data_IF_883835279756
#
_entry.id   IF_883835279756
#
_cell.length_a   1.000
_cell.length_b   1.000
_cell.length_c   1.000
_cell.angle_alpha   90.00
_cell.angle_beta   90.00
_cell.angle_gamma   90.00
#
_symmetry.space_group_name_H-M   'P 1'
#
loop_
_entity.id
_entity.type
_entity.pdbx_description
1 polymer ?
#
# COMPACT_ATOMS: atom_id res chain seq x y z
N UNK A 1 10.29 -58.21 22.49
CA UNK A 1 11.33 -56.74 22.05
C UNK A 1 11.98 -57.08 20.83
N UNK A 2 11.17 -56.00 19.70
CA UNK A 2 11.46 -55.27 18.52
C UNK A 2 11.55 -56.47 17.43
N UNK A 3 11.03 -56.14 16.33
CA UNK A 3 11.11 -56.08 15.21
C UNK A 3 9.91 -55.59 14.33
N UNK A 4 9.73 -54.60 13.15
CA UNK A 4 8.23 -54.32 12.63
C UNK A 4 8.85 -54.06 10.72
N UNK A 5 7.79 -54.57 10.18
CA UNK A 5 7.52 -54.47 8.51
C UNK A 5 7.97 -55.69 7.97
N UNK A 6 6.64 -55.71 6.79
CA UNK A 6 6.77 -54.74 5.67
C UNK A 6 5.33 -55.19 5.05
N UNK A 7 4.74 -54.26 4.08
CA UNK A 7 3.86 -54.01 3.66
C UNK A 7 2.27 -54.54 3.15
N UNK A 8 1.54 -54.35 2.19
CA UNK A 8 1.42 -53.24 1.65
C UNK A 8 -0.14 -52.66 1.65
N UNK A 9 -0.25 -51.61 0.67
CA UNK A 9 -1.22 -51.31 0.33
C UNK A 9 -2.90 -51.24 0.10
N UNK A 10 -3.79 -50.53 0.48
CA UNK A 10 -5.02 -50.33 -0.84
C UNK A 10 -5.88 -49.07 -0.21
N UNK A 11 -6.05 -48.11 -1.29
CA UNK A 11 -6.34 -47.21 -1.27
C UNK A 11 -7.96 -46.85 -0.54
N UNK A 12 -7.66 -45.50 -0.06
CA UNK A 12 -8.45 -44.67 -0.47
C UNK A 12 -8.37 -43.19 -0.10
N UNK A 13 -8.06 -42.18 -0.64
CA UNK A 13 -7.80 -40.86 -0.56
C UNK A 13 -9.52 -40.57 -0.33
N UNK A 14 -9.45 -40.27 0.69
CA UNK A 14 -10.46 -39.47 1.27
C UNK A 14 -9.82 -37.82 1.75
N UNK A 15 -10.17 -37.05 1.12
CA UNK A 15 -9.75 -35.80 1.43
C UNK A 15 -10.23 -35.22 2.75
N UNK A 16 -9.93 -35.00 3.58
CA UNK A 16 -10.14 -34.77 5.02
C UNK A 16 -9.04 -32.88 4.73
N UNK A 17 -10.16 -32.03 4.41
CA UNK A 17 -10.36 -30.72 4.96
C UNK A 17 -9.00 -30.31 5.73
N UNK A 18 -8.34 -30.21 5.00
CA UNK A 18 -7.28 -28.74 5.75
C UNK A 18 -8.15 -27.74 5.91
N UNK A 19 -7.47 -27.52 7.41
CA UNK A 19 -8.38 -26.04 8.03
C UNK A 19 -8.47 -25.28 7.35
N UNK A 20 -9.57 -24.77 7.65
CA UNK A 20 -9.99 -23.21 7.31
C UNK A 20 -8.40 -22.35 7.63
N UNK A 21 -8.11 -21.28 6.75
CA UNK A 21 -6.80 -20.86 6.67
C UNK A 21 -7.50 -19.54 7.60
N UNK A 22 -7.58 -19.53 8.70
CA UNK A 22 -8.36 -17.96 9.19
C UNK A 22 -6.92 -16.69 9.02
N UNK A 23 -6.70 -16.64 8.16
CA UNK A 23 -5.70 -15.27 7.38
C UNK A 23 -6.33 -14.91 6.30
N UNK A 24 -7.81 -14.66 6.25
CA UNK A 24 -7.94 -13.22 5.24
C UNK A 24 -9.03 -12.55 5.50
N UNK A 25 -9.02 -11.42 6.51
CA UNK A 25 -9.85 -10.60 6.74
C UNK A 25 -9.88 -9.28 6.16
N UNK A 26 -8.26 -8.93 6.12
CA UNK A 26 -7.49 -7.06 5.84
C UNK A 26 -7.29 -7.07 4.39
N UNK A 27 -6.72 -8.73 3.56
CA UNK A 27 -6.50 -8.42 2.18
C UNK A 27 -7.56 -7.94 1.06
N UNK A 28 -8.85 -8.15 1.26
CA UNK A 28 -9.94 -8.15 0.80
C UNK A 28 -10.69 -6.58 0.54
N UNK A 29 -9.69 -6.16 1.98
CA UNK A 29 -10.10 -4.62 2.45
C UNK A 29 -9.47 -3.40 1.60
N UNK A 30 -8.30 -4.19 1.11
CA UNK A 30 -7.15 -3.62 0.22
C UNK A 30 -7.40 -2.63 -0.65
N UNK A 31 -7.18 -1.19 -1.07
CA UNK A 31 -7.50 -0.56 -2.29
C UNK A 31 -6.09 -0.45 -2.86
N UNK A 32 -5.89 -0.27 -3.92
CA UNK A 32 -4.51 0.08 -4.83
C UNK A 32 -3.90 1.57 -4.49
N UNK A 33 -3.45 2.16 -4.74
CA UNK A 33 -2.89 3.50 -5.00
C UNK A 33 -1.95 3.94 -5.78
N UNK A 34 -1.95 4.78 -6.61
CA UNK A 34 -0.26 4.53 -7.22
C UNK A 34 -0.01 6.27 -6.89
N UNK A 35 1.36 6.00 -6.66
CA UNK A 35 2.19 7.51 -5.78
C UNK A 35 3.77 7.74 -6.74
N UNK A 36 3.68 8.72 -7.52
CA UNK A 36 4.84 9.24 -7.96
C UNK A 36 5.83 10.05 -7.17
N UNK A 37 6.70 10.01 -7.37
CA UNK A 37 7.92 11.24 -6.69
C UNK A 37 8.24 12.36 -7.91
N UNK A 38 8.06 13.56 -6.93
CA UNK A 38 9.24 14.71 -7.83
C UNK A 38 9.53 15.46 -6.70
N UNK A 39 10.91 16.59 -7.85
CA UNK A 39 11.56 16.74 -7.33
C UNK A 39 10.92 18.62 -7.02
N UNK A 40 10.42 19.15 -6.20
CA UNK A 40 9.52 20.10 -6.29
C UNK A 40 8.99 20.32 -5.00
N UNK A 41 8.44 21.58 -4.42
CA UNK A 41 7.75 21.92 -3.63
C UNK A 41 5.93 21.62 -4.32
N UNK A 42 5.65 21.42 -4.78
CA UNK A 42 4.21 21.36 -5.70
C UNK A 42 4.28 20.63 -6.87
N UNK A 43 3.13 19.60 -6.91
CA UNK A 43 2.96 18.59 -8.42
C UNK A 43 3.05 20.02 -9.72
N UNK A 44 2.72 20.72 -9.11
CA UNK A 44 2.04 22.13 -10.77
C UNK A 44 4.11 22.53 -10.84
N UNK A 45 4.78 22.50 -10.32
CA UNK A 45 5.62 22.95 -10.45
C UNK A 45 6.69 21.85 -10.77
N UNK A 46 6.22 20.49 -11.07
CA UNK A 46 7.83 19.13 -10.99
C UNK A 46 7.88 19.49 -12.83
N UNK A 47 8.73 19.36 -13.25
CA UNK A 47 9.07 19.46 -14.36
C UNK A 47 9.68 17.83 -14.76
N UNK A 48 10.25 16.51 -13.74
CA UNK A 48 9.86 15.60 -13.93
C UNK A 48 9.17 14.77 -12.41
N UNK A 49 8.33 13.94 -13.44
CA UNK A 49 7.50 12.88 -12.34
C UNK A 49 8.31 11.40 -12.42
N UNK A 50 8.92 10.97 -11.54
CA UNK A 50 9.07 8.83 -11.67
C UNK A 50 7.92 8.61 -12.12
N UNK A 51 8.45 7.20 -12.42
CA UNK A 51 7.44 6.50 -12.89
C UNK A 51 6.12 6.13 -11.61
N UNK A 52 4.88 5.75 -11.69
CA UNK A 52 4.21 5.74 -10.58
C UNK A 52 4.24 4.51 -9.97
N UNK A 53 4.70 4.54 -8.48
CA UNK A 53 4.52 3.12 -7.55
C UNK A 53 3.26 2.45 -7.10
N UNK A 54 2.89 1.59 -7.68
CA UNK A 54 1.78 1.01 -7.13
C UNK A 54 1.87 0.21 -5.32
N UNK A 55 0.90 0.35 -4.78
CA UNK A 55 0.26 0.34 -3.45
C UNK A 55 -0.74 0.18 -3.14
N UNK A 56 -0.66 -1.40 -2.25
CA UNK A 56 -2.14 -1.83 -1.59
C UNK A 56 -1.60 -1.22 -0.03
N UNK A 57 -3.16 -0.48 0.43
CA UNK A 57 -3.23 0.28 1.26
C UNK A 57 -4.57 -0.24 2.37
N UNK A 58 -4.81 -0.04 3.67
CA UNK A 58 -6.23 -0.07 4.01
C UNK A 58 -6.70 1.36 4.23
N UNK A 59 -8.26 1.40 3.94
CA UNK A 59 -8.95 2.49 4.28
C UNK A 59 -8.88 3.43 5.47
N UNK A 60 -9.00 2.53 6.05
CA UNK A 60 -8.44 3.05 7.44
C UNK A 60 -7.44 3.03 8.31
N UNK A 61 -6.23 3.26 7.43
CA UNK A 61 -4.84 3.41 7.37
C UNK A 61 -4.76 4.88 7.34
N UNK A 62 -4.42 5.34 8.92
CA UNK A 62 -4.23 7.12 9.24
C UNK A 62 -3.29 7.66 8.75
N UNK A 63 -3.57 8.74 7.79
CA UNK A 63 -2.44 9.24 6.47
C UNK A 63 -0.82 9.59 7.87
N UNK A 64 -0.74 9.51 8.40
CA UNK A 64 0.44 9.93 9.21
C UNK A 64 1.51 8.24 8.83
N UNK A 65 0.52 7.40 9.26
CA UNK A 65 1.44 5.76 9.07
C UNK A 65 1.38 5.94 7.43
N UNK A 66 0.48 6.06 6.59
CA UNK A 66 0.18 5.81 5.16
C UNK A 66 2.09 7.10 4.54
N UNK A 67 2.03 8.33 5.22
CA UNK A 67 3.27 8.89 4.84
C UNK A 67 4.35 8.06 5.07
N UNK A 68 4.47 7.63 6.05
CA UNK A 68 5.96 6.71 6.84
C UNK A 68 5.77 5.38 5.81
N UNK A 69 5.23 4.97 5.36
CA UNK A 69 4.87 3.46 4.27
C UNK A 69 5.46 4.08 2.91
N UNK A 70 4.98 5.72 2.71
CA UNK A 70 5.81 6.26 0.77
C UNK A 70 6.80 6.24 1.12
N UNK A 71 7.18 6.90 2.37
CA UNK A 71 8.47 6.97 2.38
C UNK A 71 9.38 6.40 2.30
N UNK A 72 9.13 4.93 2.76
CA UNK A 72 10.08 3.58 2.58
C UNK A 72 9.96 3.25 1.41
N UNK A 73 9.03 3.24 0.37
CA UNK A 73 8.36 2.44 -0.49
C UNK A 73 9.49 3.87 -1.43
N UNK A 74 9.36 5.07 -1.44
CA UNK A 74 10.24 5.67 -2.34
C UNK A 74 11.30 6.09 -1.88
N UNK A 75 12.09 5.54 -1.04
CA UNK A 75 13.32 5.68 -0.28
C UNK A 75 13.81 6.78 -0.49
N UNK A 76 12.87 7.36 0.39
CA UNK A 76 12.84 9.28 0.33
C UNK A 76 13.99 9.22 2.25
N UNK A 77 14.66 9.93 2.17
CA UNK A 77 15.58 10.21 3.21
C UNK A 77 14.94 10.87 4.41
N UNK A 78 15.58 10.41 5.37
CA UNK A 78 14.73 10.56 6.65
C UNK A 78 14.74 12.04 7.22
N UNK A 79 15.74 12.89 6.69
CA UNK A 79 15.49 13.74 6.95
C UNK A 79 15.44 14.83 5.72
N UNK A 80 14.71 14.72 5.11
CA UNK A 80 13.96 15.16 3.69
C UNK A 80 12.31 15.04 4.48
N UNK A 81 12.00 16.50 4.25
CA UNK A 81 10.32 16.65 4.19
C UNK A 81 9.67 16.28 3.11
N UNK A 82 8.94 16.11 2.73
CA UNK A 82 7.87 16.14 1.82
C UNK A 82 6.17 16.17 2.07
N UNK A 83 5.50 16.56 0.98
CA UNK A 83 4.25 17.27 0.94
C UNK A 83 3.40 16.11 -0.14
N UNK A 84 2.35 15.48 0.23
CA UNK A 84 1.70 14.50 -0.13
C UNK A 84 0.55 15.43 -1.14
N UNK A 85 0.33 14.81 -2.06
CA UNK A 85 -0.93 15.82 -2.99
C UNK A 85 -1.41 14.37 -3.58
N UNK A 86 -2.72 14.54 -3.93
CA UNK A 86 -4.19 14.03 -4.29
C UNK A 86 -4.54 14.69 -5.82
N UNK A 87 -4.32 13.40 -6.61
CA UNK A 87 -4.94 14.19 -8.24
C UNK A 87 -6.04 13.91 -8.05
N UNK A 88 -7.56 15.23 -8.45
CA UNK A 88 -8.83 15.23 -8.31
C UNK A 88 -8.49 14.76 -9.26
N UNK A 89 -9.98 14.05 -10.29
CA UNK A 89 -11.14 13.88 -11.18
C UNK A 89 -10.86 14.75 -12.37
N UNK A 90 -11.07 16.12 -11.87
CA UNK A 90 -10.65 17.35 -12.62
C UNK A 90 -9.21 17.74 -13.10
N UNK A 91 -8.45 16.53 -12.63
CA UNK A 91 -6.91 17.30 -13.23
C UNK A 91 -6.14 18.42 -12.02
N UNK A 92 -7.13 18.81 -10.92
CA UNK A 92 -6.41 19.61 -9.93
C UNK A 92 -5.78 18.86 -8.95
N UNK A 93 -4.65 19.25 -8.26
CA UNK A 93 -3.95 18.83 -6.87
C UNK A 93 -4.25 19.18 -5.66
N UNK A 94 -4.33 18.22 -4.90
CA UNK A 94 -5.46 19.02 -3.08
C UNK A 94 -4.26 18.41 -2.53
N UNK A 95 -3.47 18.96 -1.65
CA UNK A 95 -2.33 18.69 -0.30
C UNK A 95 -3.20 18.04 0.55
N UNK A 96 -2.77 16.69 0.88
CA UNK A 96 -3.07 16.21 2.21
C UNK A 96 -2.72 16.47 3.22
N UNK A 97 -2.76 17.56 3.46
CA UNK A 97 -2.28 17.79 5.42
C UNK A 97 -2.71 17.68 6.37
N UNK A 98 -3.90 17.32 6.56
CA UNK A 98 -4.07 16.73 8.14
C UNK A 98 -4.33 15.21 8.26
N UNK A 99 -3.31 14.83 9.49
CA UNK A 99 -3.13 13.59 9.76
C UNK A 99 -4.03 12.85 10.64
N UNK A 100 -5.06 13.84 11.51
CA UNK A 100 -6.08 13.06 11.93
C UNK A 100 -7.25 12.25 11.26
N UNK A 101 -7.35 12.14 9.78
CA UNK A 101 -8.07 11.55 9.11
C UNK A 101 -7.37 10.43 8.97
N UNK A 102 -8.38 8.98 8.10
CA UNK A 102 -8.16 7.83 7.65
C UNK A 102 -8.08 8.26 6.29
N UNK A 103 -7.87 6.90 5.40
CA UNK A 103 -7.50 7.50 4.31
C UNK A 103 -8.34 7.62 3.19
N UNK A 104 -9.49 6.83 3.36
CA UNK A 104 -11.27 6.61 2.99
C UNK A 104 -11.31 7.77 3.67
N UNK A 105 -11.72 8.73 4.58
CA UNK A 105 -12.09 10.33 5.05
C UNK A 105 -11.70 11.25 3.84
N UNK A 106 -10.81 10.85 3.67
CA UNK A 106 -9.73 11.52 2.81
C UNK A 106 -9.78 11.65 1.23
N UNK A 107 -10.86 10.64 0.81
CA UNK A 107 -11.31 10.19 -0.57
C UNK A 107 -10.16 9.65 -1.68
N UNK A 108 -9.24 8.76 -0.85
CA UNK A 108 -8.67 8.06 -1.46
C UNK A 108 -9.14 6.23 -1.20
N UNK A 109 -9.11 5.96 -2.43
CA UNK A 109 -9.28 4.77 -3.31
C UNK A 109 -8.61 4.07 -4.51
N UNK A 110 -9.23 2.88 -4.61
CA UNK A 110 -8.89 2.39 -6.09
C UNK A 110 -8.49 3.01 -7.10
N UNK A 111 -7.21 3.52 -7.42
CA UNK A 111 -6.66 4.10 -8.73
C UNK A 111 -6.19 5.24 -8.53
N UNK A 112 -6.47 5.85 -7.33
CA UNK A 112 -6.12 6.85 -6.62
C UNK A 112 -4.97 7.60 -7.45
N UNK A 113 -4.37 8.49 -7.71
CA UNK A 113 -3.21 9.06 -8.14
C UNK A 113 -2.58 9.90 -7.51
N UNK A 114 -1.52 9.78 -6.59
CA UNK A 114 -0.89 10.77 -5.70
C UNK A 114 0.09 11.20 -6.42
N UNK A 115 1.08 12.65 -5.60
CA UNK A 115 2.50 13.44 -6.20
C UNK A 115 2.97 13.43 -4.64
N UNK A 116 4.26 12.77 -4.61
CA UNK A 116 4.90 12.66 -3.31
C UNK A 116 6.15 14.23 -4.13
N UNK A 117 6.01 15.05 -3.07
CA UNK A 117 6.88 16.15 -3.51
C UNK A 117 7.64 16.40 -2.60
N UNK A 118 9.19 16.19 -2.92
CA UNK A 118 10.25 16.36 -1.87
C UNK A 118 10.88 17.85 -2.48
N UNK A 119 10.82 18.89 -1.71
CA UNK A 119 11.64 20.08 -1.55
C UNK A 119 13.26 19.74 -1.58
N UNK A 120 13.45 20.76 -2.37
CA UNK A 120 14.43 20.89 -2.35
C UNK A 120 14.69 22.00 -1.67
N UNK A 121 16.03 21.92 0.00
CA UNK A 121 16.08 22.76 0.57
C UNK A 121 17.21 23.82 -0.34
#
# INVERSE_FOLDING_TARGET
MLLKLPLLEHGVTLSTSGLPSHQDRLSHKLFEVHVQKAIASTPMQASELTNPTSMRVLPTMPLKVFRLKIRKTLNIQKDLAFSLWLKMDDGSWSALQNDTHDLDWLGLETGSQLCCCVGTQ
#
